data_IF_208839830231
#
_entry.id   IF_208839830231
#
_cell.length_a   1.000
_cell.length_b   1.000
_cell.length_c   1.000
_cell.angle_alpha   90.00
_cell.angle_beta   90.00
_cell.angle_gamma   90.00
#
_symmetry.space_group_name_H-M   'P 1'
#
loop_
_entity.id
_entity.type
_entity.pdbx_description
1 polymer ?
#
# COMPACT_ATOMS: atom_id res chain seq x y z
N UNK A 1 -8.38 13.06 -6.03
CA UNK A 1 -8.17 11.58 -6.22
C UNK A 1 -9.85 11.62 -5.70
N UNK A 2 -10.25 10.57 -6.54
CA UNK A 2 -11.27 10.05 -6.13
C UNK A 2 -11.74 9.61 -4.82
N UNK A 3 -12.92 9.34 -4.31
CA UNK A 3 -13.43 8.06 -3.21
C UNK A 3 -13.63 6.13 -4.04
N UNK A 4 -13.71 6.07 -4.88
CA UNK A 4 -13.60 4.98 -5.89
C UNK A 4 -12.33 4.79 -5.94
N UNK A 5 -11.14 5.33 -6.21
CA UNK A 5 -10.02 5.17 -6.25
C UNK A 5 -9.24 4.57 -5.15
N UNK A 6 -9.29 5.18 -3.77
CA UNK A 6 -9.30 4.73 -2.65
C UNK A 6 -9.60 3.78 -1.92
N UNK A 7 -10.72 3.13 -2.75
CA UNK A 7 -11.36 1.82 -2.19
C UNK A 7 -10.80 0.95 -3.56
N UNK A 8 -10.66 1.07 -4.36
CA UNK A 8 -9.79 0.08 -5.27
C UNK A 8 -8.25 -0.18 -4.93
N UNK A 9 -7.59 0.97 -4.28
CA UNK A 9 -6.50 0.90 -3.76
C UNK A 9 -6.27 0.03 -2.55
N UNK A 10 -7.12 -0.04 -1.62
CA UNK A 10 -7.60 -0.62 -0.57
C UNK A 10 -7.92 -2.40 -0.77
N UNK A 11 -9.06 -2.34 -1.48
CA UNK A 11 -9.21 -3.50 -1.96
C UNK A 11 -8.12 -4.20 -2.60
N UNK A 12 -7.38 -3.71 -3.65
CA UNK A 12 -6.18 -4.65 -4.39
C UNK A 12 -5.35 -4.45 -3.14
N UNK A 13 -4.98 -3.90 -2.09
CA UNK A 13 -3.87 -3.77 -0.81
C UNK A 13 -3.98 -4.95 -0.13
N UNK A 14 -5.90 -5.26 0.12
CA UNK A 14 -6.05 -6.70 1.21
C UNK A 14 -5.84 -7.89 0.65
N UNK A 15 -6.48 -7.80 -1.11
CA UNK A 15 -6.13 -9.02 -1.39
C UNK A 15 -5.06 -9.57 -1.92
N UNK A 16 -4.21 -8.76 -1.66
CA UNK A 16 -2.32 -8.71 -2.04
C UNK A 16 -1.57 -9.34 -0.67
N UNK A 17 -2.15 -8.39 0.33
CA UNK A 17 -1.97 -8.92 1.91
C UNK A 17 -2.19 -10.06 2.63
N UNK A 18 -3.51 -10.62 2.01
CA UNK A 18 -4.14 -11.60 2.57
C UNK A 18 -3.23 -12.71 3.15
N UNK A 19 -2.70 -13.30 2.27
CA UNK A 19 -1.32 -14.42 2.68
C UNK A 19 -0.18 -13.95 3.06
N UNK A 20 0.10 -12.79 3.24
CA UNK A 20 1.36 -12.00 3.47
C UNK A 20 2.03 -12.30 5.41
N UNK A 21 2.82 -13.36 4.95
CA UNK A 21 3.31 -13.47 6.56
C UNK A 21 2.80 -13.80 7.80
N UNK A 22 3.25 -13.90 8.73
CA UNK A 22 2.11 -13.68 10.34
C UNK A 22 1.54 -12.50 10.95
N UNK A 23 0.54 -12.23 11.26
CA UNK A 23 -0.10 -11.59 11.89
C UNK A 23 0.63 -10.62 12.53
N UNK A 24 1.54 -10.98 13.45
CA UNK A 24 3.22 -10.00 13.91
C UNK A 24 3.82 -8.97 12.95
N UNK A 25 4.10 -10.13 11.49
CA UNK A 25 4.72 -9.68 10.40
C UNK A 25 4.35 -8.23 9.96
N UNK A 26 2.73 -8.95 9.69
CA UNK A 26 1.92 -7.73 9.23
C UNK A 26 2.00 -6.50 9.91
N UNK A 27 1.33 -6.45 11.39
CA UNK A 27 1.85 -5.80 12.21
C UNK A 27 2.94 -4.44 12.53
N UNK A 28 4.23 -5.32 12.00
CA UNK A 28 5.50 -4.88 11.78
C UNK A 28 5.38 -3.48 10.80
N UNK A 29 5.23 -4.48 9.89
CA UNK A 29 5.04 -3.13 8.36
C UNK A 29 3.98 -2.37 8.58
N UNK A 30 2.88 -2.25 9.24
CA UNK A 30 2.08 -1.45 9.59
C UNK A 30 2.16 -0.34 9.94
N UNK A 31 3.17 -0.61 11.19
CA UNK A 31 3.35 0.63 11.98
C UNK A 31 4.82 1.06 11.47
N UNK A 32 5.80 0.37 10.70
CA UNK A 32 6.88 1.07 10.15
C UNK A 32 5.81 1.92 8.90
N UNK A 33 5.30 1.58 8.05
CA UNK A 33 4.75 2.65 7.07
C UNK A 33 3.56 3.82 7.39
N UNK A 34 3.06 3.43 8.78
CA UNK A 34 2.67 4.69 9.60
C UNK A 34 3.77 5.54 9.95
N UNK A 35 4.48 5.63 10.32
CA UNK A 35 5.62 6.12 10.80
C UNK A 35 6.16 6.97 10.00
N UNK A 36 6.59 6.27 8.11
CA UNK A 36 6.76 7.17 7.42
C UNK A 36 6.30 8.36 6.79
N UNK A 37 4.19 7.71 7.12
CA UNK A 37 3.71 8.61 6.38
C UNK A 37 3.61 10.42 7.54
N UNK A 38 3.79 9.94 8.81
CA UNK A 38 3.38 11.13 9.61
C UNK A 38 4.90 11.83 9.76
N UNK A 39 6.57 11.28 9.10
CA UNK A 39 7.32 11.90 8.69
C UNK A 39 7.38 12.64 7.22
N UNK A 40 6.38 12.42 6.48
CA UNK A 40 6.03 12.60 5.02
C UNK A 40 7.13 12.21 4.07
N UNK A 41 7.78 10.82 4.71
CA UNK A 41 8.50 10.12 4.04
C UNK A 41 8.11 9.13 3.19
N UNK A 42 7.86 9.64 1.70
CA UNK A 42 7.18 9.00 0.66
C UNK A 42 8.15 8.34 -0.30
N UNK A 43 9.43 8.50 0.03
CA UNK A 43 10.24 7.62 -1.19
C UNK A 43 10.62 6.37 0.05
N UNK A 44 11.04 6.48 0.95
CA UNK A 44 11.14 5.04 1.90
C UNK A 44 9.82 4.37 1.93
N UNK A 45 8.63 5.08 2.26
CA UNK A 45 7.36 4.29 2.89
C UNK A 45 7.05 3.29 0.84
N UNK A 46 7.21 4.13 -0.37
CA UNK A 46 7.30 3.34 -1.57
C UNK A 46 8.32 2.34 -1.81
N UNK A 47 9.22 2.62 -1.29
CA UNK A 47 10.27 1.69 -0.82
C UNK A 47 10.33 0.13 -0.58
N UNK A 48 10.17 0.32 0.48
CA UNK A 48 9.45 -0.98 1.80
C UNK A 48 8.33 -1.25 1.08
N UNK A 49 7.23 -0.47 0.37
CA UNK A 49 6.09 -1.39 -0.25
C UNK A 49 6.19 -2.37 -1.38
N UNK A 50 6.86 -1.39 -2.06
CA UNK A 50 7.35 -1.94 -3.58
C UNK A 50 8.28 -3.80 -3.03
N UNK A 51 8.99 -3.45 -2.11
CA UNK A 51 9.76 -4.34 -1.63
C UNK A 51 9.38 -5.66 -1.24
N UNK A 52 8.00 -5.48 -0.56
CA UNK A 52 6.86 -6.10 0.15
C UNK A 52 6.21 -7.01 -1.42
N UNK A 53 5.83 -6.05 -2.07
CA UNK A 53 5.09 -6.84 -3.31
C UNK A 53 5.84 -7.26 -4.48
N UNK A 54 7.36 -7.14 -4.59
CA UNK A 54 7.99 -7.97 -5.18
C UNK A 54 8.51 -9.39 -4.47
N UNK A 55 8.21 -9.81 -3.17
CA UNK A 55 8.05 -11.09 -3.00
C UNK A 55 6.96 -11.48 -3.19
N UNK A 56 5.98 -11.14 -3.86
CA UNK A 56 4.66 -11.91 -4.32
C UNK A 56 4.91 -11.70 -6.00
N UNK A 57 5.49 -11.90 -6.33
CA UNK A 57 5.67 -11.60 -8.23
C UNK A 57 4.66 -11.91 -8.77
N UNK A 58 3.95 -13.18 -8.61
CA UNK A 58 3.30 -14.14 -9.33
C UNK A 58 1.30 -14.13 -8.95
N UNK A 59 1.40 -12.95 -7.57
CA UNK A 59 0.19 -12.65 -7.96
C UNK A 59 -0.15 -11.35 -8.55
N UNK A 60 -1.83 -11.65 -9.55
CA UNK A 60 -2.16 -11.12 -10.35
C UNK A 60 -2.96 -9.99 -9.64
N UNK A 61 -3.05 -10.36 -8.06
CA UNK A 61 -3.21 -8.54 -7.32
C UNK A 61 -2.28 -7.41 -7.27
N UNK A 62 -1.41 -8.22 -7.51
CA UNK A 62 -0.54 -7.06 -7.35
C UNK A 62 0.07 -6.49 -8.78
N UNK A 63 -0.06 -6.80 -9.96
CA UNK A 63 -0.27 -6.45 -11.51
C UNK A 63 -1.64 -5.26 -11.44
N UNK A 64 -3.00 -5.41 -10.61
CA UNK A 64 -3.85 -4.52 -10.36
C UNK A 64 -3.56 -3.79 -9.15
N UNK A 65 -3.03 -3.58 -8.53
CA UNK A 65 -2.57 -2.77 -7.50
C UNK A 65 -0.90 -1.55 -7.65
N UNK A 66 -0.54 -2.20 -9.06
CA UNK A 66 1.02 -1.51 -9.64
C UNK A 66 -0.22 -0.53 -10.76
N UNK A 67 -0.85 -1.59 -11.82
CA UNK A 67 -1.52 -0.77 -12.42
C UNK A 67 -2.69 0.60 -12.03
N UNK A 68 -3.31 0.28 -10.62
CA UNK A 68 -3.78 1.45 -10.06
C UNK A 68 -2.92 2.65 -9.63
N UNK A 69 -1.93 2.27 -8.71
CA UNK A 69 -1.16 3.37 -8.31
C UNK A 69 -0.22 4.06 -9.81
N UNK A 70 -0.14 3.12 -10.97
CA UNK A 70 0.06 4.32 -12.07
C UNK A 70 -0.56 5.35 -12.49
N UNK A 71 -2.30 5.19 -12.05
CA UNK A 71 -3.28 5.99 -12.65
C UNK A 71 -3.15 7.18 -11.81
N UNK A 72 -2.33 7.09 -10.75
CA UNK A 72 -2.44 7.97 -9.43
C UNK A 72 -1.28 9.04 -9.98
N UNK A 73 -0.09 8.56 -9.92
CA UNK A 73 1.47 9.26 -10.43
C UNK A 73 1.12 10.02 -11.25
N UNK A 74 2.04 11.39 -10.80
CA UNK A 74 2.85 12.15 -9.40
C UNK A 74 2.12 11.81 -8.31
N UNK A 75 2.07 11.71 -7.07
CA UNK A 75 1.53 11.93 -6.11
C UNK A 75 2.24 13.49 -5.33
N UNK A 76 1.19 14.37 -5.08
CA UNK A 76 2.09 15.47 -4.21
C UNK A 76 1.45 14.63 -2.46
N UNK A 77 2.22 15.48 -2.02
CA UNK A 77 2.19 15.49 -0.54
C UNK A 77 1.03 15.17 0.36
N UNK A 78 -0.03 15.94 -0.25
CA UNK A 78 -1.68 15.52 0.19
C UNK A 78 -2.39 14.01 -0.49
N UNK A 79 -1.35 14.07 -1.79
CA UNK A 79 -2.66 12.44 -2.47
C UNK A 79 -1.27 11.68 -1.46
N UNK A 80 -0.28 11.50 -1.33
CA UNK A 80 0.27 10.70 -0.82
C UNK A 80 -0.32 10.14 0.73
N UNK A 81 -0.60 10.80 1.36
CA UNK A 81 -1.29 10.62 2.53
C UNK A 81 -2.08 9.49 2.19
N UNK A 82 -2.83 10.21 1.49
CA UNK A 82 -4.47 9.17 0.91
C UNK A 82 -4.19 8.15 0.20
N UNK A 83 -3.42 8.03 -0.32
CA UNK A 83 -3.06 6.50 -1.19
C UNK A 83 -2.50 5.86 -0.08
N UNK A 84 -1.70 6.15 0.57
CA UNK A 84 -0.35 5.44 1.61
C UNK A 84 -1.63 4.89 3.34
N UNK A 85 -2.50 5.93 3.22
CA UNK A 85 -3.62 5.38 4.24
C UNK A 85 -4.64 4.32 3.65
N UNK A 86 -5.08 4.64 2.82
CA UNK A 86 -5.82 3.60 2.14
C UNK A 86 -4.90 1.99 1.87
N UNK A 87 -3.60 1.66 1.82
CA UNK A 87 -2.84 1.05 1.45
C UNK A 87 -2.88 0.13 2.59
N UNK A 88 -2.13 1.01 3.72
CA UNK A 88 -2.77 0.71 5.24
C UNK A 88 -3.53 -0.03 5.92
N UNK A 89 -4.26 0.56 5.18
CA UNK A 89 -5.69 -0.12 6.20
C UNK A 89 -6.12 -1.15 5.27
N UNK A 90 -5.92 -1.69 3.85
CA UNK A 90 -5.90 -2.88 3.10
C UNK A 90 -4.92 -3.50 3.74
N UNK A 91 -3.84 -3.41 3.97
CA UNK A 91 -3.05 -4.48 5.00
C UNK A 91 -3.60 -4.93 6.19
N UNK A 92 -4.40 -3.78 6.70
CA UNK A 92 -4.79 -4.15 8.19
C UNK A 92 -5.98 -5.25 8.51
N UNK A 93 -6.87 -4.99 7.36
CA UNK A 93 -8.03 -6.08 6.69
C UNK A 93 -7.88 -7.16 5.92
N UNK A 94 -6.42 -7.53 5.91
CA UNK A 94 -5.99 -8.28 5.63
C UNK A 94 -5.80 -9.70 6.25
#
# INVERSE_FOLDING_TARGET
MSRKDLKDLKYYSTEVFKELGSDNYKQKLVYKLLNLIKIDNQNEFFNIFLRTLNSKDSDENVAKLAEKLKTIYPLNEKNFENVAYAIVMGIMAS
#
